data_IF_227501959627
#
_entry.id   IF_227501959627
#
_cell.length_a   1.000
_cell.length_b   1.000
_cell.length_c   1.000
_cell.angle_alpha   90.00
_cell.angle_beta   90.00
_cell.angle_gamma   90.00
#
_symmetry.space_group_name_H-M   'P 1'
#
loop_
_entity.id
_entity.type
_entity.pdbx_description
1 polymer ?
#
# COMPACT_ATOMS: atom_id res chain seq x y z
N UNK A 1 -25.94 -14.01 -4.22
CA UNK A 1 -24.71 -14.06 -3.83
C UNK A 1 -23.44 -13.62 -4.03
N UNK A 2 -22.87 -14.28 -5.55
CA UNK A 2 -21.73 -13.50 -6.18
C UNK A 2 -22.03 -12.32 -5.93
N UNK A 3 -22.39 -11.66 -6.36
CA UNK A 3 -22.43 -9.65 -6.24
C UNK A 3 -21.68 -9.45 -4.65
N UNK A 4 -23.00 -10.15 -3.81
CA UNK A 4 -22.77 -9.80 -2.06
C UNK A 4 -21.03 -9.55 -1.98
N UNK A 5 -20.49 -10.94 -2.39
CA UNK A 5 -19.13 -11.83 -2.30
C UNK A 5 -18.35 -10.37 -2.68
N UNK A 6 -18.31 -10.23 -4.47
CA UNK A 6 -17.66 -9.10 -4.46
C UNK A 6 -17.73 -7.94 -4.21
N UNK A 7 -18.56 -7.46 -3.43
CA UNK A 7 -18.67 -6.07 -3.14
C UNK A 7 -18.02 -5.94 -1.40
N UNK A 8 -18.40 -7.54 -0.69
CA UNK A 8 -17.83 -7.35 0.38
C UNK A 8 -16.12 -7.09 0.24
N UNK A 9 -16.03 -7.81 -0.81
CA UNK A 9 -14.14 -8.36 -0.99
C UNK A 9 -13.30 -6.83 -1.37
N UNK A 10 -14.65 -5.93 -2.41
CA UNK A 10 -13.72 -4.69 -2.29
C UNK A 10 -13.95 -3.95 -1.57
N UNK A 11 -15.06 -4.05 -0.40
CA UNK A 11 -14.65 -2.73 0.87
C UNK A 11 -13.59 -3.57 1.38
N UNK A 12 -13.53 -4.72 1.94
CA UNK A 12 -12.51 -5.74 2.50
C UNK A 12 -11.02 -4.73 2.01
N UNK A 13 -11.20 -5.00 0.65
CA UNK A 13 -9.10 -4.75 -0.24
C UNK A 13 -9.14 -2.82 0.03
N UNK A 14 -10.91 -2.24 -0.17
CA UNK A 14 -10.52 -0.67 0.34
C UNK A 14 -9.88 -0.54 1.47
N UNK A 15 -10.24 -0.74 2.37
CA UNK A 15 -10.54 -1.06 4.06
C UNK A 15 -9.17 -1.24 4.21
N UNK A 16 -8.37 -2.55 4.25
CA UNK A 16 -7.20 -3.09 4.34
C UNK A 16 -6.13 -2.53 3.80
N UNK A 17 -6.25 -2.42 1.97
CA UNK A 17 -5.02 -1.43 1.21
C UNK A 17 -5.03 -0.19 2.02
N UNK A 18 -6.07 0.46 2.65
CA UNK A 18 -5.74 1.95 3.40
C UNK A 18 -4.99 2.02 4.22
N UNK A 19 -5.52 1.13 5.62
CA UNK A 19 -4.90 0.63 6.53
C UNK A 19 -3.41 0.23 6.61
N UNK A 20 -2.99 -0.35 5.66
CA UNK A 20 -1.56 -1.07 5.58
C UNK A 20 -0.96 0.10 4.79
N UNK A 21 -1.29 1.14 3.88
CA UNK A 21 -0.60 2.41 3.77
C UNK A 21 -0.36 3.32 4.66
N UNK A 22 -1.43 4.01 5.29
CA UNK A 22 -1.50 4.65 6.35
C UNK A 22 -0.42 3.67 7.66
N UNK A 23 -0.63 2.33 7.60
CA UNK A 23 0.25 2.13 8.76
C UNK A 23 1.67 1.93 8.44
N UNK A 24 2.13 1.72 7.04
CA UNK A 24 3.39 2.07 6.82
C UNK A 24 3.79 3.45 6.62
N UNK A 25 3.20 4.49 6.36
CA UNK A 25 3.74 5.18 6.87
C UNK A 25 4.24 6.09 7.97
N UNK A 26 3.20 5.39 9.06
CA UNK A 26 3.04 6.40 10.35
C UNK A 26 3.26 5.42 11.54
N UNK A 27 3.30 4.05 11.37
CA UNK A 27 3.35 2.84 12.05
C UNK A 27 4.68 2.98 12.52
N UNK A 28 5.96 3.76 11.91
CA UNK A 28 6.90 3.66 12.41
C UNK A 28 7.18 4.69 13.94
N UNK A 29 6.00 5.51 14.06
CA UNK A 29 6.24 6.64 15.46
C UNK A 29 5.67 5.87 16.39
N UNK A 30 5.27 4.83 17.21
CA UNK A 30 4.48 4.01 18.16
C UNK A 30 5.81 2.91 18.63
N UNK A 31 6.63 2.83 19.47
CA UNK A 31 7.43 1.98 19.63
C UNK A 31 7.04 0.51 19.86
N UNK A 32 6.11 0.64 20.13
CA UNK A 32 5.11 -1.38 19.98
C UNK A 32 4.80 -1.89 18.85
N UNK A 33 5.09 -0.58 17.97
CA UNK A 33 4.63 -1.57 16.63
C UNK A 33 5.60 -1.03 15.05
N UNK A 34 6.63 -0.52 15.99
CA UNK A 34 8.28 -0.35 15.23
C UNK A 34 8.36 -1.86 14.20
N UNK A 35 8.68 -2.49 14.55
CA UNK A 35 8.85 -3.87 14.53
C UNK A 35 7.64 -4.96 13.24
N UNK A 36 6.05 -4.54 13.28
CA UNK A 36 5.57 -4.74 12.85
C UNK A 36 5.41 -4.27 11.54
N UNK A 37 5.65 -2.66 11.60
CA UNK A 37 5.87 -1.73 10.78
C UNK A 37 6.63 -1.94 9.60
N UNK A 38 8.12 -2.02 10.37
CA UNK A 38 9.26 -2.81 9.40
C UNK A 38 8.77 -3.57 8.67
N UNK A 39 8.39 -4.85 9.42
CA UNK A 39 7.53 -6.26 8.28
C UNK A 39 7.38 -5.62 7.27
N UNK A 40 5.64 -4.71 7.35
CA UNK A 40 5.00 -4.59 6.49
C UNK A 40 5.54 -3.66 5.45
N UNK A 41 6.40 -2.86 5.86
CA UNK A 41 7.46 -2.29 4.87
C UNK A 41 8.02 -2.82 3.87
N UNK A 42 8.92 -3.94 4.30
CA UNK A 42 10.14 -4.85 3.66
C UNK A 42 8.97 -5.54 3.07
N UNK A 43 7.67 -6.08 3.40
CA UNK A 43 6.66 -7.22 2.79
C UNK A 43 6.56 -6.27 1.10
N UNK A 44 5.98 -4.58 1.81
CA UNK A 44 5.62 -3.91 0.62
C UNK A 44 6.99 -3.72 -0.43
N UNK A 45 7.93 -2.97 -0.25
CA UNK A 45 9.14 -3.15 -1.30
C UNK A 45 9.73 -4.20 -1.34
N UNK A 46 9.27 -5.50 -0.93
CA UNK A 46 9.73 -6.64 -1.71
C UNK A 46 8.66 -7.45 -2.26
N UNK A 47 7.39 -6.58 -2.43
CA UNK A 47 6.27 -7.06 -3.60
C UNK A 47 6.67 -5.84 -4.99
N UNK A 48 7.02 -4.76 -4.24
CA UNK A 48 7.20 -3.94 -5.37
C UNK A 48 8.54 -3.89 -6.41
N UNK A 49 10.17 -5.29 -5.32
CA UNK A 49 11.07 -4.67 -6.52
C UNK A 49 11.46 -6.73 -6.41
N UNK A 50 10.68 -7.49 -5.96
CA UNK A 50 11.38 -8.60 -6.34
C UNK A 50 9.69 -9.25 -7.49
N UNK A 51 8.82 -9.12 -6.81
CA UNK A 51 7.71 -9.15 -8.15
C UNK A 51 7.69 -8.55 -8.91
N UNK A 52 8.21 -7.06 -8.86
CA UNK A 52 8.08 -6.02 -9.65
C UNK A 52 8.98 -6.57 -11.24
N UNK A 53 10.29 -7.22 -10.69
CA UNK A 53 11.14 -7.76 -11.82
C UNK A 53 10.30 -8.66 -13.28
N UNK A 54 8.90 -9.58 -12.23
CA UNK A 54 8.31 -9.80 -13.04
C UNK A 54 7.08 -9.47 -13.53
N UNK A 55 6.58 -8.86 -12.87
CA UNK A 55 4.91 -7.86 -13.75
C UNK A 55 5.37 -6.98 -13.64
N UNK A 56 6.72 -5.79 -13.69
CA UNK A 56 6.68 -4.51 -13.65
C UNK A 56 6.71 -3.86 -12.17
N UNK A 57 7.58 -2.76 -12.09
CA UNK A 57 8.10 -1.89 -11.35
C UNK A 57 7.03 -1.11 -9.95
N UNK A 58 6.73 -1.42 -8.70
CA UNK A 58 5.81 -1.14 -8.07
C UNK A 58 4.82 -1.36 -8.01
N UNK A 59 4.97 -3.06 -8.72
CA UNK A 59 3.81 -4.20 -8.84
C UNK A 59 3.15 -4.72 -7.28
N UNK A 60 1.83 -4.26 -6.98
CA UNK A 60 1.66 -5.25 -5.47
C UNK A 60 0.68 -5.84 -6.08
N UNK A 61 0.74 -7.02 -5.37
CA UNK A 61 -0.61 -8.37 -5.27
C UNK A 61 -1.58 -7.92 -4.86
N UNK A 62 -1.97 -7.54 -3.97
CA UNK A 62 -3.09 -6.58 -2.76
C UNK A 62 -4.23 -5.83 -4.14
N UNK A 63 -3.30 -4.98 -5.01
CA UNK A 63 -3.99 -3.92 -6.26
C UNK A 63 -4.26 -5.01 -7.25
N UNK A 64 -3.37 -6.06 -7.54
CA UNK A 64 -3.97 -6.90 -9.03
C UNK A 64 -5.25 -7.39 -8.51
N UNK A 65 -5.42 -8.28 -7.30
CA UNK A 65 -6.27 -8.50 -6.23
C UNK A 65 -7.40 -7.88 -6.41
N UNK A 66 -7.37 -6.87 -6.18
CA UNK A 66 -8.37 -5.71 -5.76
C UNK A 66 -8.90 -5.46 -7.29
N UNK A 67 -8.04 -4.96 -8.02
CA UNK A 67 -8.69 -4.51 -9.94
C UNK A 67 -9.30 -5.97 -10.54
N UNK A 68 -8.84 -6.74 -10.06
CA UNK A 68 -9.34 -8.23 -10.59
C UNK A 68 -10.86 -8.50 -10.18
N UNK A 69 -11.14 -7.89 -8.90
CA UNK A 69 -12.44 -7.85 -8.34
C UNK A 69 -13.12 -6.95 -8.91
N UNK A 70 -12.67 -5.75 -9.00
CA UNK A 70 -13.31 -4.25 -9.66
C UNK A 70 -13.91 -4.46 -11.19
N UNK A 71 -12.84 -5.04 -12.08
CA UNK A 71 -13.27 -5.53 -13.36
C UNK A 71 -14.35 -6.78 -13.39
N UNK A 72 -14.44 -8.03 -12.59
CA UNK A 72 -15.72 -8.72 -12.29
C UNK A 72 -16.85 -8.11 -12.24
N UNK A 73 -16.73 -7.15 -11.24
CA UNK A 73 -18.29 -6.05 -11.00
C UNK A 73 -18.08 -4.97 -12.29
N UNK A 74 -17.87 -4.79 -13.20
CA UNK A 74 -17.95 -4.12 -14.02
C UNK A 74 -16.65 -3.30 -14.42
N UNK A 75 -16.56 -2.83 -13.35
CA UNK A 75 -15.59 -1.45 -13.44
C UNK A 75 -14.75 -1.45 -14.79
N UNK A 76 -14.01 -0.26 -15.39
CA UNK A 76 -13.71 -0.17 -16.56
C UNK A 76 -12.83 0.79 -16.47
N UNK A 77 -11.27 1.00 -17.01
CA UNK A 77 -10.32 2.01 -16.77
C UNK A 77 -9.90 2.53 -15.85
N UNK A 78 -9.59 1.33 -15.07
CA UNK A 78 -9.00 1.58 -14.12
C UNK A 78 -7.78 2.29 -14.13
N UNK A 79 -7.30 3.08 -13.41
CA UNK A 79 -5.75 3.70 -12.88
C UNK A 79 -4.59 2.59 -12.83
N UNK A 80 -3.39 2.53 -13.70
CA UNK A 80 -1.72 2.02 -12.98
C UNK A 80 -1.48 2.06 -11.72
N UNK A 81 -1.92 3.45 -11.11
CA UNK A 81 -2.02 4.05 -9.43
C UNK A 81 -3.10 3.29 -9.00
N UNK A 82 -2.68 2.25 -7.85
CA UNK A 82 -3.52 2.20 -7.07
C UNK A 82 -4.15 3.29 -5.65
N UNK A 83 -2.91 4.17 -5.68
CA UNK A 83 -2.94 5.31 -4.40
C UNK A 83 -4.07 6.16 -5.29
N UNK A 84 -4.33 6.50 -7.00
CA UNK A 84 -4.70 7.06 -7.60
C UNK A 84 -5.98 7.09 -7.80
N UNK A 85 -6.38 5.35 -7.84
CA UNK A 85 -7.46 5.06 -7.40
C UNK A 85 -8.68 5.14 -6.15
N UNK A 86 -7.62 5.24 -5.31
CA UNK A 86 -8.21 4.95 -3.79
C UNK A 86 -8.14 7.03 -3.41
N UNK A 87 -7.61 7.52 -3.72
CA UNK A 87 -7.76 9.01 -3.67
C UNK A 87 -9.09 9.39 -4.19
N UNK A 88 -9.38 9.35 -5.75
CA UNK A 88 -10.71 8.87 -6.34
C UNK A 88 -11.38 8.80 -5.80
N UNK A 89 -11.58 7.08 -5.24
CA UNK A 89 -12.86 6.53 -4.46
C UNK A 89 -13.03 7.34 -3.95
N UNK A 90 -12.17 8.03 -2.57
CA UNK A 90 -12.89 8.03 -1.43
C UNK A 90 -13.36 10.06 -1.30
N UNK A 91 -12.71 10.41 -1.86
CA UNK A 91 -12.47 12.17 -2.18
C UNK A 91 -13.21 12.57 -3.58
N UNK A 92 -13.39 11.60 -5.27
CA UNK A 92 -13.63 12.27 -5.91
C UNK A 92 -12.55 12.83 -6.63
N UNK A 93 -11.23 13.51 -6.23
CA UNK A 93 -10.26 14.00 -6.64
C UNK A 93 -9.91 13.26 -7.61
N UNK A 94 -9.66 14.00 -8.69
CA UNK A 94 -8.48 12.97 -9.96
C UNK A 94 -7.12 13.57 -9.71
N UNK A 95 -6.20 13.48 -8.87
CA UNK A 95 -4.83 13.93 -9.17
C UNK A 95 -4.15 13.12 -10.60
N UNK A 96 -2.71 13.91 -10.71
CA UNK A 96 -2.20 13.47 -11.80
C UNK A 96 -1.19 12.49 -11.27
N UNK A 97 -1.13 11.48 -12.32
CA UNK A 97 -0.21 10.15 -11.74
C UNK A 97 0.92 10.46 -11.43
N UNK A 98 1.39 10.83 -12.12
CA UNK A 98 3.25 11.31 -11.82
C UNK A 98 3.17 11.94 -10.63
N UNK A 99 2.40 12.70 -9.59
CA UNK A 99 2.50 13.04 -8.59
C UNK A 99 1.89 12.02 -7.47
N UNK A 100 1.06 11.57 -7.85
CA UNK A 100 0.79 10.55 -6.57
C UNK A 100 1.76 9.45 -6.18
N UNK A 101 2.58 9.06 -7.64
CA UNK A 101 3.27 7.50 -8.03
C UNK A 101 4.09 8.20 -7.58
N UNK A 102 5.17 9.83 -7.56
CA UNK A 102 5.93 10.35 -6.79
C UNK A 102 5.93 10.32 -4.99
N UNK A 103 5.07 10.98 -4.66
CA UNK A 103 4.57 11.01 -3.32
C UNK A 103 4.68 9.71 -2.85
N UNK A 104 3.94 8.54 -3.12
CA UNK A 104 3.56 7.11 -2.70
C UNK A 104 5.23 6.55 -2.62
N UNK A 105 6.01 6.93 -3.81
CA UNK A 105 7.38 6.23 -3.85
C UNK A 105 8.43 7.40 -2.53
N UNK A 106 8.18 8.13 -2.57
CA UNK A 106 9.23 9.14 -1.91
C UNK A 106 8.56 8.88 -0.14
N UNK A 107 7.20 9.25 0.02
CA UNK A 107 6.78 8.68 1.11
C UNK A 107 7.00 7.44 1.76
N UNK A 108 6.79 6.00 0.75
CA UNK A 108 7.43 4.90 1.31
C UNK A 108 8.96 5.04 1.67
N UNK A 109 9.71 5.25 0.63
CA UNK A 109 11.37 5.52 1.79
C UNK A 109 11.63 6.56 2.09
N UNK A 110 11.01 7.52 2.78
CA UNK A 110 11.10 8.26 4.15
C UNK A 110 10.55 7.40 5.13
N UNK A 111 9.49 7.18 5.18
CA UNK A 111 8.95 5.66 6.00
C UNK A 111 9.89 4.74 6.17
N UNK A 112 10.52 3.78 5.55
CA UNK A 112 11.94 2.84 5.77
C UNK A 112 12.70 3.40 6.25
N UNK A 113 13.30 4.54 6.11
CA UNK A 113 14.49 4.70 6.37
C UNK A 113 14.13 5.68 8.03
N UNK A 114 13.23 5.89 8.43
CA UNK A 114 12.60 5.98 9.30
C UNK A 114 12.39 4.71 10.52
N UNK A 115 11.56 4.04 9.67
CA UNK A 115 11.41 3.12 10.32
C UNK A 115 12.73 1.96 10.27
N UNK A 116 13.48 2.16 10.06
CA UNK A 116 15.09 1.67 10.05
C UNK A 116 16.06 1.59 10.77
N UNK A 117 16.22 3.16 11.36
CA UNK A 117 16.97 3.85 12.08
C UNK A 117 16.27 3.95 13.84
N UNK A 118 15.19 4.00 13.79
CA UNK A 118 14.28 3.58 15.18
C UNK A 118 14.33 2.12 15.40
N UNK A 119 14.05 1.17 14.70
CA UNK A 119 14.21 -0.14 14.95
C UNK A 119 15.62 -0.41 15.37
N UNK A 120 16.63 0.12 15.24
CA UNK A 120 18.22 -0.33 15.20
C UNK A 120 18.92 0.52 16.39
N UNK A 121 18.48 1.61 16.42
CA UNK A 121 18.26 2.67 17.81
C UNK A 121 17.80 1.97 18.98
N UNK A 122 16.29 1.11 18.90
CA UNK A 122 15.96 0.47 19.99
C UNK A 122 16.78 -0.71 20.19
N UNK A 123 17.03 -1.77 19.04
CA UNK A 123 17.74 -2.38 19.51
C UNK A 123 19.13 -2.48 20.24
N UNK A 124 19.85 -0.94 19.69
CA UNK A 124 21.40 -1.04 20.60
C UNK A 124 20.95 -0.29 22.27
N UNK A 125 20.05 -0.10 22.42
CA UNK A 125 18.98 0.65 23.54
C UNK A 125 18.54 -0.42 24.56
N UNK A 126 18.35 -1.58 24.54
CA UNK A 126 17.95 -2.82 24.83
C UNK A 126 19.05 -4.09 25.45
N UNK A 127 20.38 -3.59 24.37
CA UNK A 127 21.11 -4.57 24.75
C UNK A 127 22.13 -4.22 25.64
#
# INVERSE_FOLDING_TARGET
MQEFLLKTADLFFLIFHTGITLFNLTGWIWKKLRKWNLLTLLLTGGSWFLLGIFYGMGYCPLTDWHFRILEKMGETGLPNSYLKYLVHRLTGWDPDMFWVDTLTTTGYFLALICSVYLNVRDVRKNK
#
